data_IF_306615127432
#
_entry.id   IF_306615127432
#
_cell.length_a   1.000
_cell.length_b   1.000
_cell.length_c   1.000
_cell.angle_alpha   90.00
_cell.angle_beta   90.00
_cell.angle_gamma   90.00
#
_symmetry.space_group_name_H-M   'P 1'
#
loop_
_entity.id
_entity.type
_entity.pdbx_description
1 polymer ?
#
# COMPACT_ATOMS: atom_id res chain seq x y z
N UNK A 1 32.35 5.06 32.74
CA UNK A 1 31.97 3.52 31.76
C UNK A 1 30.30 3.48 31.35
N UNK A 2 30.11 3.78 30.04
CA UNK A 2 28.93 3.86 29.00
C UNK A 2 28.88 2.75 28.96
N UNK A 3 27.04 2.53 28.72
CA UNK A 3 26.22 1.60 28.94
C UNK A 3 26.58 1.04 27.81
N UNK A 4 26.62 -0.16 27.94
CA UNK A 4 26.54 -1.47 26.19
C UNK A 4 25.14 -0.41 25.32
N UNK A 5 24.85 -0.58 25.82
CA UNK A 5 22.97 0.16 24.75
C UNK A 5 23.67 1.42 23.91
N UNK A 6 24.44 2.23 24.81
CA UNK A 6 25.06 3.12 23.79
C UNK A 6 25.92 3.14 22.80
N UNK A 7 26.96 2.34 22.88
CA UNK A 7 27.89 1.76 22.06
C UNK A 7 27.38 1.26 20.63
N UNK A 8 26.12 0.20 21.06
CA UNK A 8 25.68 -0.28 19.83
C UNK A 8 24.68 0.72 19.28
N UNK A 9 23.92 1.56 19.90
CA UNK A 9 23.25 2.50 19.11
C UNK A 9 24.05 3.64 18.38
N UNK A 10 25.51 4.17 18.76
CA UNK A 10 26.37 4.98 18.09
C UNK A 10 26.99 3.94 16.86
N UNK A 11 27.06 2.12 16.70
CA UNK A 11 27.56 1.27 15.79
C UNK A 11 26.22 1.48 14.65
N UNK A 12 24.85 1.51 15.11
CA UNK A 12 24.62 1.23 14.52
C UNK A 12 23.63 2.84 13.56
N UNK A 13 23.96 3.45 14.08
CA UNK A 13 23.86 5.46 13.77
C UNK A 13 25.54 5.18 12.69
N UNK A 14 26.53 5.13 12.81
CA UNK A 14 27.71 4.84 11.99
C UNK A 14 27.67 4.49 10.80
N UNK A 15 26.74 3.35 11.12
CA UNK A 15 26.76 2.03 9.77
C UNK A 15 27.60 1.13 9.90
N UNK A 16 28.03 1.13 10.90
CA UNK A 16 29.75 0.18 11.15
C UNK A 16 29.00 -1.08 11.79
N UNK A 17 27.85 -1.71 11.84
CA UNK A 17 26.95 -2.49 12.74
C UNK A 17 27.25 -4.05 11.78
N UNK A 18 28.28 -4.94 11.88
CA UNK A 18 27.95 -6.52 11.25
C UNK A 18 26.59 -7.44 11.90
N UNK A 19 25.57 -7.38 11.09
CA UNK A 19 24.83 -8.96 11.13
C UNK A 19 25.04 -10.11 10.54
N UNK A 20 24.85 -11.40 11.40
CA UNK A 20 25.23 -12.40 11.10
C UNK A 20 23.62 -12.93 11.16
N UNK A 21 23.45 -13.78 9.95
CA UNK A 21 22.21 -14.52 10.23
C UNK A 21 22.90 -16.07 10.94
N UNK A 22 21.73 -16.18 11.92
CA UNK A 22 22.01 -17.09 12.76
C UNK A 22 21.34 -18.07 12.28
N UNK A 23 21.85 -19.43 11.17
CA UNK A 23 21.24 -20.38 11.15
C UNK A 23 20.78 -21.29 12.32
N UNK A 24 19.51 -22.05 12.70
CA UNK A 24 19.15 -22.65 13.80
C UNK A 24 18.82 -24.42 12.42
N UNK A 25 19.76 -25.13 12.23
CA UNK A 25 19.14 -26.24 11.70
C UNK A 25 20.60 -27.06 11.44
N UNK A 26 20.79 -27.85 12.92
CA UNK A 26 21.81 -28.92 12.68
C UNK A 26 20.96 -30.10 12.67
N UNK A 27 20.35 -30.71 11.20
CA UNK A 27 20.09 -31.93 11.32
C UNK A 27 20.94 -32.12 9.86
N UNK A 28 21.77 -33.43 9.83
CA UNK A 28 22.61 -33.34 8.09
C UNK A 28 22.04 -33.56 6.92
N UNK A 29 22.32 -33.84 6.05
CA UNK A 29 22.55 -34.14 5.18
C UNK A 29 21.72 -34.79 4.18
N UNK A 30 21.52 -33.88 2.62
CA UNK A 30 21.87 -34.93 1.45
C UNK A 30 21.70 -33.63 0.01
N UNK A 31 22.17 -34.09 -0.71
CA UNK A 31 22.98 -33.19 -1.39
C UNK A 31 21.95 -32.70 -2.98
N UNK A 32 21.59 -31.73 -3.18
CA UNK A 32 21.06 -30.63 -4.41
C UNK A 32 20.28 -31.78 -5.56
N UNK A 33 19.33 -31.55 -6.14
CA UNK A 33 19.21 -29.61 -6.61
C UNK A 33 18.07 -29.09 -7.37
N UNK A 34 17.69 -28.01 -7.57
CA UNK A 34 16.94 -27.26 -7.95
C UNK A 34 15.68 -27.77 -8.93
N UNK A 35 14.44 -27.26 -8.44
CA UNK A 35 13.20 -27.37 -9.10
C UNK A 35 12.12 -26.59 -8.66
N UNK A 36 11.68 -25.08 -8.93
CA UNK A 36 10.67 -24.88 -9.42
C UNK A 36 9.01 -25.30 -8.44
N UNK A 37 8.51 -23.96 -8.55
CA UNK A 37 6.73 -23.73 -8.43
C UNK A 37 6.11 -24.46 -8.80
N UNK A 38 5.73 -24.93 -8.22
CA UNK A 38 3.88 -25.97 -8.66
C UNK A 38 3.15 -26.39 -7.77
N UNK A 39 1.57 -25.59 -7.36
CA UNK A 39 0.62 -26.30 -7.03
C UNK A 39 -0.02 -27.52 -7.27
N UNK A 40 -0.47 -28.57 -6.23
CA UNK A 40 -1.18 -29.66 -6.36
C UNK A 40 -1.75 -29.55 -4.69
N UNK A 41 -3.30 -29.90 -4.62
CA UNK A 41 -3.71 -30.61 -3.66
C UNK A 41 -3.46 -31.90 -3.07
N UNK A 42 -3.23 -32.41 -2.30
CA UNK A 42 -3.95 -33.51 -1.64
C UNK A 42 -3.98 -33.63 -0.66
N UNK A 43 -4.74 -33.33 0.44
CA UNK A 43 -5.47 -33.53 1.84
C UNK A 43 -5.16 -34.17 2.97
N UNK A 44 -5.05 -33.67 4.17
CA UNK A 44 -5.09 -34.42 5.14
C UNK A 44 -4.60 -33.79 6.53
N UNK A 45 -5.66 -32.59 6.96
CA UNK A 45 -5.74 -32.19 8.60
C UNK A 45 -5.56 -33.35 8.96
N UNK A 46 -5.21 -33.42 10.65
CA UNK A 46 -5.16 -32.16 11.55
C UNK A 46 -4.16 -32.50 12.04
N UNK A 47 -3.95 -30.97 12.56
CA UNK A 47 -3.27 -31.09 14.38
C UNK A 47 -3.57 -29.22 14.38
N UNK A 48 -3.88 -28.61 15.18
CA UNK A 48 -4.11 -27.15 15.18
C UNK A 48 -3.10 -26.70 16.22
N UNK A 49 -1.65 -26.25 15.62
CA UNK A 49 -1.43 -25.04 17.06
C UNK A 49 -0.90 -23.76 16.25
N UNK A 50 -1.66 -23.05 16.46
CA UNK A 50 -1.81 -21.44 15.86
C UNK A 50 -0.13 -21.52 17.34
N UNK A 51 0.50 -20.25 16.30
CA UNK A 51 1.44 -19.79 17.32
C UNK A 51 0.52 -18.45 18.26
N UNK A 52 -0.01 -19.06 19.14
CA UNK A 52 -0.55 -17.41 20.07
C UNK A 52 0.44 -16.87 20.87
N UNK A 53 1.31 -16.17 20.52
CA UNK A 53 1.93 -15.21 21.75
C UNK A 53 1.45 -15.35 22.64
N UNK A 54 1.36 -15.96 23.79
CA UNK A 54 0.78 -15.86 25.24
C UNK A 54 1.15 -14.80 25.63
N UNK A 55 0.68 -13.22 26.02
CA UNK A 55 0.98 -12.58 26.64
C UNK A 55 0.44 -13.28 28.07
N UNK A 56 1.80 -12.82 29.11
CA UNK A 56 2.09 -12.82 30.49
C UNK A 56 1.16 -12.08 30.75
N UNK A 57 0.25 -12.26 31.18
CA UNK A 57 -0.50 -11.07 32.42
C UNK A 57 -0.31 -11.52 33.87
N UNK A 58 0.39 -10.61 34.24
CA UNK A 58 0.57 -10.43 36.29
C UNK A 58 2.01 -9.32 36.18
N UNK A 59 2.12 -8.21 36.33
CA UNK A 59 3.35 -7.56 36.69
C UNK A 59 3.05 -6.06 36.56
N UNK A 60 2.60 -5.60 37.48
CA UNK A 60 2.48 -3.60 37.09
C UNK A 60 4.29 -3.05 36.77
N UNK A 61 4.47 -2.30 36.16
CA UNK A 61 5.51 -1.91 35.67
C UNK A 61 4.56 -0.63 35.07
N UNK A 62 4.84 0.50 36.15
CA UNK A 62 4.78 1.86 35.47
C UNK A 62 5.67 2.47 34.77
N UNK A 63 5.03 3.64 33.88
CA UNK A 63 6.02 4.54 32.99
C UNK A 63 7.05 3.83 32.18
N UNK A 64 7.47 4.42 30.62
CA UNK A 64 6.00 5.02 30.24
C UNK A 64 6.40 4.84 28.73
N UNK A 65 5.25 4.76 28.03
CA UNK A 65 5.15 4.41 26.44
C UNK A 65 4.61 6.21 25.92
N UNK A 66 5.31 6.66 25.29
CA UNK A 66 5.54 8.12 25.12
C UNK A 66 4.08 8.30 24.60
N UNK A 67 3.37 9.22 24.84
CA UNK A 67 1.72 9.76 24.64
C UNK A 67 1.95 9.93 22.95
N UNK A 68 2.70 9.93 22.42
CA UNK A 68 2.99 10.64 20.80
C UNK A 68 2.80 9.19 20.00
N UNK A 69 2.39 8.33 20.24
CA UNK A 69 1.47 6.87 19.65
C UNK A 69 0.51 6.52 19.72
N UNK A 70 -0.35 7.13 20.43
CA UNK A 70 -1.54 7.14 21.06
C UNK A 70 -3.18 7.74 20.86
N UNK A 71 -2.53 7.78 19.11
CA UNK A 71 -3.98 8.13 18.40
C UNK A 71 -4.20 6.98 17.80
N UNK A 72 -5.11 6.59 18.32
CA UNK A 72 -5.75 4.79 18.02
C UNK A 72 -6.46 5.53 16.47
N UNK A 73 -6.22 5.59 15.46
CA UNK A 73 -6.91 5.43 14.30
C UNK A 73 -8.20 4.40 14.36
N UNK A 74 -9.13 4.63 14.08
CA UNK A 74 -9.96 3.78 14.23
C UNK A 74 -10.90 3.28 12.62
N UNK A 75 -10.20 2.26 12.24
CA UNK A 75 -10.37 1.84 10.38
C UNK A 75 -11.48 1.00 10.46
N UNK A 76 -12.43 1.19 9.43
CA UNK A 76 -14.08 0.51 9.58
C UNK A 76 -13.80 -0.11 7.86
N UNK A 77 -13.57 -1.10 7.62
CA UNK A 77 -13.73 -1.86 6.25
C UNK A 77 -14.88 -1.57 5.38
N UNK A 78 -15.09 -0.80 4.21
CA UNK A 78 -16.10 -1.10 3.53
C UNK A 78 -15.79 -1.71 2.22
N UNK A 79 -16.97 -2.46 1.69
CA UNK A 79 -16.82 -3.66 0.76
C UNK A 79 -16.83 -2.28 -0.78
N UNK A 80 -15.92 -2.27 -1.77
CA UNK A 80 -16.49 -1.82 -2.97
C UNK A 80 -16.61 -2.54 -3.81
N UNK A 81 -17.76 -2.44 -5.04
CA UNK A 81 -17.72 -3.22 -6.41
C UNK A 81 -16.20 -3.52 -6.69
N UNK A 82 -16.10 -4.64 -7.27
CA UNK A 82 -15.12 -5.08 -8.52
C UNK A 82 -15.46 -5.21 -10.13
N UNK A 83 -15.50 -3.79 -10.40
CA UNK A 83 -15.88 -4.10 -11.85
C UNK A 83 -14.70 -3.47 -12.83
N UNK A 84 -13.58 -2.99 -12.26
CA UNK A 84 -12.41 -2.16 -12.19
C UNK A 84 -12.34 -0.92 -12.42
N UNK A 85 -13.88 -0.09 -11.59
CA UNK A 85 -13.33 0.62 -11.06
C UNK A 85 -12.95 0.60 -9.77
N UNK A 86 -13.11 -0.40 -9.47
CA UNK A 86 -12.54 -0.68 -7.65
C UNK A 86 -12.03 0.45 -7.08
N UNK A 87 -10.87 0.91 -7.75
CA UNK A 87 -9.97 1.79 -7.01
C UNK A 87 -10.35 3.24 -7.33
N UNK A 88 -11.22 3.76 -7.75
CA UNK A 88 -11.75 5.01 -8.21
C UNK A 88 -13.17 5.30 -7.22
N UNK A 89 -13.83 4.21 -7.64
CA UNK A 89 -15.04 3.93 -6.32
C UNK A 89 -14.52 3.97 -4.83
N UNK A 90 -13.73 3.47 -4.19
CA UNK A 90 -13.21 3.19 -2.95
C UNK A 90 -12.94 4.85 -2.61
N UNK A 91 -11.76 4.97 -3.27
CA UNK A 91 -11.53 6.98 -3.23
C UNK A 91 -12.69 8.05 -3.26
N UNK A 92 -13.46 7.57 -4.08
CA UNK A 92 -14.82 8.48 -4.37
C UNK A 92 -15.29 8.48 -2.83
N UNK A 93 -15.89 7.04 -2.59
CA UNK A 93 -16.45 6.47 -1.15
C UNK A 93 -15.57 7.31 0.09
N UNK A 94 -14.34 7.09 -0.05
CA UNK A 94 -13.50 7.96 1.01
C UNK A 94 -13.61 9.43 1.03
N UNK A 95 -13.30 9.77 0.46
CA UNK A 95 -13.84 11.77 -0.01
C UNK A 95 -15.62 11.87 0.44
N UNK A 96 -16.11 10.70 -0.35
CA UNK A 96 -17.79 11.59 0.28
C UNK A 96 -17.89 10.98 2.08
N UNK A 97 -17.56 10.09 2.63
CA UNK A 97 -16.97 10.27 4.04
C UNK A 97 -16.41 11.01 5.10
N UNK A 98 -15.21 11.12 4.45
CA UNK A 98 -14.64 12.72 5.10
C UNK A 98 -15.48 14.03 5.06
N UNK A 99 -16.82 13.96 4.00
CA UNK A 99 -17.57 15.10 4.34
C UNK A 99 -18.90 14.49 4.58
N UNK A 100 -18.75 13.52 5.45
CA UNK A 100 -20.20 13.18 5.65
C UNK A 100 -21.26 12.77 4.91
N UNK A 101 -20.78 12.61 3.67
CA UNK A 101 -21.88 12.23 3.01
C UNK A 101 -21.69 10.73 2.96
N UNK A 102 -22.57 10.00 2.12
CA UNK A 102 -22.87 8.25 1.62
C UNK A 102 -23.57 8.18 0.54
N UNK A 103 -23.10 8.01 -0.18
CA UNK A 103 -22.93 7.83 -1.71
C UNK A 103 -23.95 6.33 -1.98
N UNK A 104 -24.77 6.41 -3.05
CA UNK A 104 -25.09 4.85 -3.55
C UNK A 104 -24.54 4.63 -4.51
N UNK A 105 -24.90 3.16 -4.80
CA UNK A 105 -24.14 2.69 -6.14
C UNK A 105 -23.87 3.27 -7.32
N UNK A 106 -24.74 3.69 -7.47
CA UNK A 106 -24.76 4.57 -8.88
C UNK A 106 -24.18 5.92 -8.55
N UNK A 107 -24.73 6.15 -7.62
CA UNK A 107 -23.64 7.86 -7.54
C UNK A 107 -22.12 7.67 -7.56
N UNK A 108 -21.82 6.35 -6.68
CA UNK A 108 -20.29 5.91 -6.91
C UNK A 108 -19.50 5.75 -7.97
N UNK A 109 -20.54 4.85 -8.78
CA UNK A 109 -19.92 4.40 -10.56
C UNK A 109 -19.68 5.97 -11.33
N UNK A 110 -20.86 6.72 -11.31
CA UNK A 110 -20.68 8.15 -11.77
C UNK A 110 -19.54 9.23 -11.20
N UNK A 111 -19.07 9.27 -9.68
CA UNK A 111 -18.24 10.04 -9.28
C UNK A 111 -16.88 9.01 -9.57
N UNK A 112 -16.87 7.85 -9.67
CA UNK A 112 -15.33 7.17 -9.96
C UNK A 112 -14.86 7.38 -11.23
N UNK A 113 -15.66 7.16 -12.35
CA UNK A 113 -15.98 7.78 -13.78
C UNK A 113 -15.05 8.73 -13.92
N UNK A 114 -15.90 9.87 -13.43
CA UNK A 114 -15.92 11.50 -13.20
C UNK A 114 -14.14 11.30 -13.25
N UNK A 115 -13.51 11.15 -11.75
CA UNK A 115 -12.37 10.70 -11.12
C UNK A 115 -11.15 10.22 -12.16
N UNK A 116 -11.83 9.32 -12.60
CA UNK A 116 -10.73 8.59 -14.11
C UNK A 116 -10.56 9.50 -14.92
N UNK A 117 -11.91 10.05 -15.81
CA UNK A 117 -11.90 10.88 -16.57
C UNK A 117 -11.07 12.33 -16.59
N UNK A 118 -10.91 12.78 -15.12
CA UNK A 118 -10.00 13.88 -14.68
C UNK A 118 -8.60 13.30 -14.43
N UNK A 119 -8.17 12.63 -14.43
CA UNK A 119 -6.97 11.52 -14.33
C UNK A 119 -6.22 11.57 -15.91
N UNK A 120 -7.52 10.77 -16.66
CA UNK A 120 -6.78 10.86 -18.19
C UNK A 120 -6.75 12.16 -18.70
N UNK A 121 -7.70 13.63 -17.98
CA UNK A 121 -7.54 14.71 -18.74
C UNK A 121 -6.20 15.22 -18.22
N UNK A 122 -5.56 15.39 -16.93
CA UNK A 122 -4.36 15.45 -16.89
C UNK A 122 -3.61 14.89 -17.44
N UNK A 123 -3.35 13.83 -17.59
CA UNK A 123 -2.01 12.76 -18.68
C UNK A 123 -2.35 12.90 -19.67
N UNK A 124 -3.61 13.11 -20.36
CA UNK A 124 -3.52 12.33 -22.01
C UNK A 124 -3.63 13.67 -22.83
N UNK A 125 -3.77 14.84 -21.86
CA UNK A 125 -4.52 16.00 -23.06
C UNK A 125 -3.67 17.15 -22.59
N UNK A 126 -3.41 17.47 -21.61
CA UNK A 126 -2.57 18.59 -21.23
C UNK A 126 -1.03 18.46 -20.80
N UNK A 127 -0.12 18.82 -21.42
CA UNK A 127 1.00 18.83 -21.79
C UNK A 127 1.85 19.56 -20.65
N UNK A 128 0.93 20.71 -20.18
CA UNK A 128 1.70 21.31 -18.93
C UNK A 128 1.29 21.40 -17.74
N UNK A 129 -0.38 20.25 -17.55
CA UNK A 129 -0.67 19.71 -16.48
C UNK A 129 0.10 18.53 -16.25
N UNK A 130 0.51 17.91 -17.18
CA UNK A 130 1.59 16.16 -17.42
C UNK A 130 2.74 16.81 -16.34
N UNK A 131 3.04 18.11 -16.97
CA UNK A 131 4.56 18.30 -16.06
C UNK A 131 4.54 18.08 -14.50
N UNK A 132 3.25 18.65 -14.33
CA UNK A 132 2.75 18.49 -12.50
C UNK A 132 3.16 17.16 -11.92
N UNK A 133 2.81 16.31 -12.92
CA UNK A 133 2.86 14.67 -12.40
C UNK A 133 3.97 14.17 -12.86
N UNK A 134 5.03 14.34 -12.54
CA UNK A 134 6.37 13.44 -13.18
C UNK A 134 6.59 12.56 -12.59
N UNK A 135 6.20 11.94 -11.18
CA UNK A 135 6.08 11.01 -10.46
C UNK A 135 5.69 9.37 -11.19
N UNK A 136 3.90 10.09 -11.60
CA UNK A 136 2.80 9.24 -11.96
C UNK A 136 3.51 8.46 -13.95
N UNK A 137 4.44 10.08 -14.39
CA UNK A 137 4.27 9.68 -15.70
C UNK A 137 5.41 8.65 -15.77
N UNK A 138 6.29 9.00 -14.93
CA UNK A 138 7.43 7.70 -14.87
C UNK A 138 6.60 6.38 -14.26
N UNK A 139 5.92 6.18 -12.94
CA UNK A 139 5.15 4.80 -12.85
C UNK A 139 4.50 4.66 -14.05
N UNK A 140 3.96 5.23 -14.87
CA UNK A 140 2.52 4.86 -16.48
C UNK A 140 4.21 4.24 -17.21
N UNK A 141 5.08 4.99 -17.59
CA UNK A 141 6.15 4.99 -18.79
C UNK A 141 7.21 3.87 -18.33
N UNK A 142 7.33 3.61 -17.38
CA UNK A 142 7.76 2.18 -16.98
C UNK A 142 7.26 0.58 -17.03
N UNK A 143 5.61 0.86 -17.37
CA UNK A 143 4.67 -0.22 -17.38
C UNK A 143 4.43 0.31 -18.81
N UNK A 144 3.96 1.15 -19.62
CA UNK A 144 3.61 0.92 -21.00
C UNK A 144 3.61 2.80 -21.88
N UNK A 145 4.06 2.32 -23.08
CA UNK A 145 3.83 3.95 -23.67
C UNK A 145 2.67 4.96 -23.28
N UNK A 146 2.77 6.20 -23.02
CA UNK A 146 1.77 6.67 -22.93
C UNK A 146 0.74 6.90 -23.88
N UNK A 147 0.91 6.26 -24.97
CA UNK A 147 0.30 6.09 -25.67
C UNK A 147 -1.03 5.09 -25.72
N UNK A 148 -0.49 4.23 -24.98
CA UNK A 148 -1.26 2.84 -24.63
C UNK A 148 -2.07 3.16 -23.82
N UNK A 149 -1.36 3.64 -22.72
CA UNK A 149 -1.84 3.97 -21.49
C UNK A 149 -3.29 5.05 -21.91
N UNK A 150 -3.26 5.99 -22.50
CA UNK A 150 -4.38 7.08 -22.68
C UNK A 150 -5.06 6.52 -23.91
N UNK A 151 -5.22 5.05 -24.20
CA UNK A 151 -6.04 4.47 -24.78
C UNK A 151 -6.93 3.50 -24.08
N UNK A 152 -6.34 2.75 -22.83
CA UNK A 152 -6.93 1.92 -21.86
C UNK A 152 -7.38 2.75 -20.41
N UNK A 153 -7.35 3.79 -20.55
CA UNK A 153 -7.62 4.70 -19.12
C UNK A 153 -9.06 5.01 -19.24
N UNK A 154 -10.02 5.13 -21.14
CA UNK A 154 -11.05 5.75 -21.01
C UNK A 154 -11.86 4.22 -20.95
N UNK A 155 -11.79 2.89 -20.45
CA UNK A 155 -12.13 1.43 -20.39
C UNK A 155 -12.94 1.60 -19.12
N UNK A 156 -13.89 1.29 -18.99
CA UNK A 156 -14.44 1.19 -17.77
C UNK A 156 -13.78 0.09 -16.83
N UNK A 157 -13.25 -0.97 -17.48
CA UNK A 157 -12.75 -2.05 -16.51
C UNK A 157 -11.08 -1.69 -16.71
N UNK A 158 -11.16 -0.53 -16.92
CA UNK A 158 -9.43 0.23 -16.64
C UNK A 158 -9.16 -0.20 -15.39
N UNK A 159 -8.28 -0.71 -14.44
CA UNK A 159 -7.57 -1.57 -13.40
C UNK A 159 -6.70 0.03 -12.64
N UNK A 160 -7.14 1.26 -11.84
CA UNK A 160 -6.41 2.11 -11.55
C UNK A 160 -4.99 1.67 -10.48
N UNK A 161 -3.87 1.82 -10.15
CA UNK A 161 -3.30 1.84 -9.29
C UNK A 161 -2.47 2.99 -8.70
N UNK A 162 -1.09 3.18 -8.25
CA UNK A 162 -0.63 3.96 -7.56
C UNK A 162 -0.49 5.24 -8.43
N UNK A 163 -0.07 5.00 -9.47
CA UNK A 163 -0.11 6.68 -11.01
C UNK A 163 -1.45 7.46 -10.77
N UNK A 164 -2.59 6.56 -10.84
CA UNK A 164 -3.60 7.61 -10.96
C UNK A 164 -4.11 8.47 -9.45
N UNK A 165 -3.43 7.52 -8.42
CA UNK A 165 -3.59 7.77 -6.90
C UNK A 165 -2.81 8.87 -6.69
N UNK A 166 -1.46 9.31 -7.35
CA UNK A 166 -0.67 10.25 -7.47
C UNK A 166 -1.63 11.81 -7.84
N UNK A 167 -1.90 11.30 -9.18
CA UNK A 167 -2.42 12.63 -9.74
C UNK A 167 -3.97 12.73 -8.72
N UNK A 168 -4.69 12.06 -8.77
CA UNK A 168 -6.12 12.21 -7.54
C UNK A 168 -5.29 13.01 -6.26
N UNK A 169 -4.64 13.20 -6.03
CA UNK A 169 -4.48 13.28 -4.31
C UNK A 169 -3.89 14.51 -4.40
N UNK A 170 -2.73 14.66 -5.91
CA UNK A 170 -2.13 15.96 -5.96
C UNK A 170 -2.64 16.95 -7.01
N UNK A 171 -3.94 16.45 -7.65
CA UNK A 171 -4.77 17.49 -7.88
C UNK A 171 -6.11 17.98 -6.94
N UNK A 172 -5.97 17.47 -5.80
CA UNK A 172 -6.49 17.73 -4.68
C UNK A 172 -5.67 19.23 -3.84
N UNK A 173 -4.32 19.26 -4.38
CA UNK A 173 -3.30 20.18 -3.59
C UNK A 173 -2.98 20.88 -4.09
N UNK A 174 -3.28 20.82 -5.72
CA UNK A 174 -2.54 22.16 -7.03
C UNK A 174 -4.00 23.19 -6.63
N UNK A 175 -3.50 24.26 -5.89
CA UNK A 175 -4.47 25.31 -6.41
C UNK A 175 -4.86 25.61 -7.55
N UNK A 176 -6.05 26.16 -8.18
CA UNK A 176 -6.79 26.34 -9.32
C UNK A 176 -5.95 27.93 -9.53
N UNK A 177 -4.65 28.21 -9.39
CA UNK A 177 -3.96 29.89 -9.11
C UNK A 177 -2.57 29.78 -9.04
N UNK A 178 -1.79 29.07 -10.11
CA UNK A 178 -0.20 29.91 -10.10
C UNK A 178 -0.06 29.70 -11.17
#
# INVERSE_FOLDING_TARGET
MASLTESIMSELADGTACFEFVDTTDNSAFSLPFASISSAFSGLRPKQSLPFARIARGGQARQGTSQALKKVEHFTVRRIVGDGRCMFRALVQGMALNKGMNLNSTEEEQEADQLRFAVMDAICRSDKRRTLYEEALIAITVEESLKRYCQRIPNSSFWGGESELLVSLSSSFIPENS
#
